data_IF_543108568035
#
_entry.id   IF_543108568035
#
_cell.length_a   1.000
_cell.length_b   1.000
_cell.length_c   1.000
_cell.angle_alpha   90.00
_cell.angle_beta   90.00
_cell.angle_gamma   90.00
#
_symmetry.space_group_name_H-M   'P 1'
#
loop_
_entity.id
_entity.type
_entity.pdbx_description
1 polymer ?
#
# COMPACT_ATOMS: atom_id res chain seq x y z
N UNK A 1 44.02 25.19 10.43
CA UNK A 1 43.08 24.37 9.47
C UNK A 1 42.13 24.95 8.99
N UNK A 2 41.93 25.41 7.63
CA UNK A 2 40.82 27.07 7.70
C UNK A 2 39.75 26.34 6.64
N UNK A 3 38.67 26.85 7.24
CA UNK A 3 37.32 26.84 6.16
C UNK A 3 37.05 28.04 6.15
N UNK A 4 37.08 28.51 5.07
CA UNK A 4 36.15 29.99 4.91
C UNK A 4 35.23 29.47 4.28
N UNK A 5 33.86 29.68 4.93
CA UNK A 5 32.70 29.18 4.82
C UNK A 5 31.26 29.94 5.77
N UNK A 6 30.07 30.82 5.48
CA UNK A 6 29.59 30.87 5.93
C UNK A 6 28.08 30.22 6.11
N UNK A 7 27.61 30.02 7.27
CA UNK A 7 26.33 29.86 8.01
C UNK A 7 25.48 28.68 7.32
N UNK A 8 26.06 27.17 7.76
CA UNK A 8 25.45 26.02 7.87
C UNK A 8 24.94 26.04 9.42
N UNK A 9 23.65 25.39 9.87
CA UNK A 9 23.90 25.26 11.12
C UNK A 9 24.73 24.05 11.59
N UNK A 10 24.94 23.10 11.04
CA UNK A 10 25.36 21.43 10.87
C UNK A 10 27.29 21.96 10.66
N UNK A 11 27.48 22.77 10.24
CA UNK A 11 29.18 23.28 9.82
C UNK A 11 29.16 22.77 8.46
N UNK A 12 30.50 23.06 7.97
CA UNK A 12 30.49 22.86 6.51
C UNK A 12 32.09 21.68 6.56
N UNK A 13 32.33 21.70 7.64
CA UNK A 13 33.91 20.64 7.79
C UNK A 13 33.58 20.05 9.26
N UNK A 14 33.88 18.50 8.97
CA UNK A 14 33.80 17.79 10.55
C UNK A 14 35.06 16.58 10.70
N UNK A 15 35.81 16.68 11.58
CA UNK A 15 36.43 15.28 11.55
C UNK A 15 36.00 15.09 12.91
N UNK A 16 36.06 13.54 12.85
CA UNK A 16 35.17 12.70 13.24
C UNK A 16 33.87 13.18 14.27
N UNK A 17 33.05 13.61 13.11
CA UNK A 17 31.40 14.50 13.33
C UNK A 17 31.57 15.71 14.50
N UNK A 18 32.75 16.03 14.69
CA UNK A 18 32.98 16.88 15.80
C UNK A 18 32.85 18.76 14.43
N UNK A 19 32.67 19.00 14.66
CA UNK A 19 32.62 20.70 13.77
C UNK A 19 33.80 21.27 13.92
N UNK A 20 34.37 21.69 12.85
CA UNK A 20 35.97 21.65 12.73
C UNK A 20 35.71 23.48 11.69
N UNK A 21 34.81 24.17 11.70
CA UNK A 21 34.99 25.34 10.94
C UNK A 21 34.74 26.92 11.56
N UNK A 22 34.67 28.07 11.17
CA UNK A 22 34.56 29.14 12.15
C UNK A 22 33.02 28.76 13.47
N UNK A 23 33.49 29.27 14.16
CA UNK A 23 35.19 29.92 14.92
C UNK A 23 35.98 29.14 15.29
N UNK A 24 35.77 27.77 15.32
CA UNK A 24 36.82 26.42 15.43
C UNK A 24 37.54 26.00 14.31
N UNK A 25 38.81 26.49 13.96
CA UNK A 25 39.41 26.41 12.38
C UNK A 25 40.16 25.28 12.97
N UNK A 26 40.76 24.76 13.94
CA UNK A 26 41.68 23.78 14.37
C UNK A 26 40.87 22.25 15.14
N UNK A 27 41.55 21.42 14.54
CA UNK A 27 41.55 20.26 15.60
C UNK A 27 43.07 19.45 15.72
N UNK A 28 43.12 18.95 17.38
CA UNK A 28 44.08 18.66 17.82
C UNK A 28 44.19 17.14 18.02
N UNK A 29 45.32 16.41 17.46
CA UNK A 29 45.27 14.80 18.00
C UNK A 29 46.74 14.78 17.64
N UNK A 30 47.22 13.27 18.84
CA UNK A 30 48.60 12.42 18.69
C UNK A 30 48.95 11.97 17.21
N UNK A 31 50.31 11.93 16.71
CA UNK A 31 50.65 11.82 15.57
C UNK A 31 50.10 10.38 15.47
N UNK A 32 50.01 9.83 13.48
CA UNK A 32 49.29 8.67 13.27
C UNK A 32 48.24 8.35 14.07
N UNK A 33 47.22 9.28 14.20
CA UNK A 33 46.05 8.77 14.77
C UNK A 33 45.01 9.06 13.61
N UNK A 34 44.54 7.81 12.80
CA UNK A 34 43.63 7.97 12.27
C UNK A 34 42.24 8.78 12.40
N UNK A 35 41.86 9.53 11.74
CA UNK A 35 40.61 10.72 11.77
C UNK A 35 39.67 10.63 10.30
N UNK A 36 38.25 11.14 10.83
CA UNK A 36 37.87 10.84 9.60
C UNK A 36 37.53 12.42 9.21
N UNK A 37 37.60 12.91 8.14
CA UNK A 37 37.37 14.22 7.70
C UNK A 37 36.18 14.22 6.70
N UNK A 38 34.79 14.56 6.86
CA UNK A 38 33.83 15.10 6.01
C UNK A 38 33.75 16.50 5.88
N UNK A 39 33.60 16.78 4.59
CA UNK A 39 33.09 17.99 4.60
C UNK A 39 31.63 17.78 4.14
N UNK A 40 30.88 18.56 4.22
CA UNK A 40 29.24 18.71 3.75
C UNK A 40 29.45 19.00 1.92
N UNK A 41 27.80 18.59 1.62
CA UNK A 41 27.56 18.53 0.73
C UNK A 41 27.47 19.21 -0.15
N UNK A 42 27.21 20.55 0.56
CA UNK A 42 27.49 22.04 -0.22
C UNK A 42 27.18 23.07 0.97
N UNK A 43 27.50 23.98 0.68
CA UNK A 43 27.23 25.61 1.46
C UNK A 43 25.77 26.25 0.98
N UNK A 44 25.19 26.34 1.76
CA UNK A 44 23.95 27.24 1.49
C UNK A 44 24.00 28.36 1.53
N UNK A 45 23.73 29.12 0.77
CA UNK A 45 23.96 30.88 0.37
C UNK A 45 22.72 31.33 0.46
N UNK A 46 21.97 30.69 0.31
CA UNK A 46 20.53 31.68 -0.06
C UNK A 46 18.98 30.21 0.58
N UNK A 47 17.94 30.38 0.89
CA UNK A 47 17.09 29.24 0.61
C UNK A 47 17.06 28.45 -0.84
N UNK A 48 17.52 27.15 -0.60
CA UNK A 48 17.37 25.91 -1.87
C UNK A 48 18.07 26.39 -2.76
N UNK A 49 18.85 27.70 -3.07
CA UNK A 49 20.51 27.66 -3.43
C UNK A 49 22.14 27.39 -2.57
N UNK A 50 22.80 26.34 -2.97
CA UNK A 50 23.70 25.78 -2.62
C UNK A 50 25.29 26.15 -3.42
N UNK A 51 26.44 26.41 -2.83
CA UNK A 51 27.91 25.81 -3.85
C UNK A 51 28.16 24.39 -3.37
N UNK A 52 28.34 23.87 -4.34
CA UNK A 52 28.10 22.41 -3.89
C UNK A 52 29.74 21.90 -3.77
N UNK A 53 30.10 20.66 -2.89
CA UNK A 53 31.41 20.44 -2.64
C UNK A 53 31.92 20.08 -3.96
N UNK A 54 33.48 20.71 -4.53
CA UNK A 54 34.09 20.45 -5.48
C UNK A 54 35.15 19.41 -5.59
N UNK A 55 35.92 19.97 -4.60
CA UNK A 55 37.43 18.66 -4.19
C UNK A 55 37.68 18.67 -2.75
N UNK A 56 38.18 18.43 -2.47
CA UNK A 56 40.24 18.34 -1.50
C UNK A 56 41.03 19.06 -1.91
N UNK A 57 41.43 20.77 -2.03
CA UNK A 57 42.87 21.18 -1.96
C UNK A 57 44.06 20.12 -2.32
N UNK A 58 44.15 19.87 -1.48
CA UNK A 58 45.27 18.40 -1.24
C UNK A 58 45.25 17.28 -2.03
N UNK A 59 43.46 16.71 -2.04
CA UNK A 59 43.40 15.52 -3.26
C UNK A 59 42.55 15.70 -3.25
N UNK A 60 42.52 15.73 -4.81
CA UNK A 60 40.77 16.32 -5.73
C UNK A 60 39.90 14.95 -6.14
N UNK A 61 40.92 14.46 -6.09
CA UNK A 61 40.69 12.35 -6.11
C UNK A 61 39.65 12.03 -5.11
N UNK A 62 39.95 12.43 -3.63
CA UNK A 62 39.51 11.88 -2.55
C UNK A 62 37.57 12.45 -2.19
N UNK A 63 37.01 11.71 -2.13
CA UNK A 63 35.52 11.36 -1.74
C UNK A 63 35.60 12.63 -0.39
N UNK A 64 34.39 13.49 -0.58
CA UNK A 64 33.98 14.30 0.59
C UNK A 64 33.89 13.98 1.79
N UNK A 65 34.11 12.54 2.01
CA UNK A 65 34.82 11.44 3.43
C UNK A 65 35.65 10.95 3.26
N UNK A 66 36.78 11.31 3.98
CA UNK A 66 37.74 10.82 3.59
C UNK A 66 38.45 10.30 4.82
N UNK A 67 39.60 9.07 5.26
CA UNK A 67 40.34 8.70 6.37
C UNK A 67 41.50 9.31 6.09
N UNK A 68 42.35 10.18 6.90
CA UNK A 68 43.87 10.61 6.96
C UNK A 68 44.25 10.23 8.70
N UNK A 69 45.92 10.02 8.50
CA UNK A 69 46.25 10.24 9.91
C UNK A 69 46.62 11.61 9.99
N UNK A 70 47.10 11.67 11.11
CA UNK A 70 47.65 13.01 11.70
C UNK A 70 49.16 12.95 11.61
N UNK A 71 49.70 13.67 10.88
CA UNK A 71 51.09 14.18 10.72
C UNK A 71 52.01 14.67 11.63
N UNK A 72 53.19 14.23 12.08
CA UNK A 72 54.34 14.74 12.94
C UNK A 72 54.27 16.19 12.91
N UNK A 73 53.50 17.23 11.66
CA UNK A 73 53.66 18.89 11.45
C UNK A 73 52.00 19.13 11.50
N UNK A 74 52.10 20.05 11.57
CA UNK A 74 50.55 20.77 11.68
C UNK A 74 50.57 20.89 9.54
N UNK A 75 49.61 20.52 9.75
CA UNK A 75 48.73 19.83 7.95
C UNK A 75 47.15 20.84 8.01
N UNK A 76 47.56 21.47 6.37
CA UNK A 76 46.30 22.18 6.33
C UNK A 76 45.22 21.52 5.30
N UNK A 77 43.96 20.92 5.96
CA UNK A 77 43.09 20.28 4.59
C UNK A 77 41.98 21.49 4.57
N UNK A 78 41.43 21.83 3.23
CA UNK A 78 41.01 22.39 1.95
C UNK A 78 39.60 22.18 2.26
N UNK A 79 38.18 21.77 2.06
CA UNK A 79 37.43 21.30 1.29
C UNK A 79 36.82 22.70 0.73
N UNK A 80 37.05 22.51 -1.13
CA UNK A 80 36.41 23.52 -1.94
C UNK A 80 35.05 23.54 -2.30
N UNK A 81 34.35 24.55 -2.52
CA UNK A 81 32.90 24.76 -2.66
C UNK A 81 32.93 25.60 -4.12
N UNK A 82 32.08 25.35 -4.97
CA UNK A 82 31.64 26.54 -6.08
C UNK A 82 31.08 26.31 -7.05
N UNK A 83 30.61 26.82 -8.22
CA UNK A 83 29.11 26.67 -9.00
C UNK A 83 27.56 26.84 -8.19
N UNK A 84 26.50 26.57 -8.92
CA UNK A 84 25.43 26.74 -8.19
C UNK A 84 25.05 25.82 -8.32
N UNK A 85 24.45 25.14 -7.46
CA UNK A 85 23.25 23.78 -7.20
C UNK A 85 21.81 24.93 -6.84
N UNK A 86 20.86 24.60 -7.28
CA UNK A 86 19.33 24.44 -6.44
C UNK A 86 18.65 23.29 -6.64
N UNK A 87 17.92 23.51 -5.21
CA UNK A 87 17.03 22.14 -4.49
C UNK A 87 15.93 22.69 -5.68
N UNK A 88 15.90 21.06 -5.80
CA UNK A 88 13.87 20.61 -6.20
C UNK A 88 12.90 20.34 -4.71
N UNK A 89 12.34 20.94 -4.19
CA UNK A 89 11.42 20.92 -3.12
C UNK A 89 10.19 20.08 -3.72
N UNK A 90 10.25 18.72 -3.11
CA UNK A 90 9.28 17.40 -3.79
C UNK A 90 8.26 17.06 -3.00
N UNK A 91 6.95 17.60 -3.17
CA UNK A 91 5.66 16.94 -2.01
C UNK A 91 4.83 16.09 -2.77
N UNK A 92 4.59 14.98 -2.31
CA UNK A 92 3.92 14.34 -2.34
C UNK A 92 2.44 13.67 -1.72
N UNK A 93 1.36 13.72 -2.70
CA UNK A 93 -0.72 13.68 -2.42
C UNK A 93 -0.70 12.10 -3.03
N UNK A 94 -0.88 11.78 -1.73
CA UNK A 94 -2.04 10.48 -2.14
C UNK A 94 -1.36 9.30 -1.45
N UNK A 95 -0.73 9.23 -0.78
CA UNK A 95 -0.27 7.93 0.66
C UNK A 95 -0.93 7.72 1.17
N UNK A 96 -1.72 6.59 1.96
CA UNK A 96 -2.42 6.07 2.70
C UNK A 96 -1.39 5.20 3.55
N UNK A 97 -2.30 5.19 4.82
CA UNK A 97 -1.89 4.61 6.42
C UNK A 97 0.01 4.97 6.48
N UNK A 98 0.87 5.82 6.09
CA UNK A 98 2.33 6.00 5.67
C UNK A 98 3.15 5.04 4.72
N UNK A 99 2.20 4.59 3.78
CA UNK A 99 2.88 3.95 2.73
C UNK A 99 3.01 4.80 1.53
N UNK A 100 3.61 5.18 0.95
CA UNK A 100 4.32 6.67 0.41
C UNK A 100 3.82 5.77 -0.72
N UNK A 101 3.10 6.43 -1.97
CA UNK A 101 2.78 6.14 -3.10
C UNK A 101 3.64 6.21 -4.47
N UNK A 102 4.64 6.39 -4.14
CA UNK A 102 5.56 6.46 -5.27
C UNK A 102 7.23 6.56 -5.00
N UNK A 103 8.38 5.84 -5.51
CA UNK A 103 9.75 6.31 -5.81
C UNK A 103 10.01 7.81 -6.74
N UNK A 104 11.01 8.34 -6.55
CA UNK A 104 11.43 9.24 -7.76
C UNK A 104 12.56 8.50 -8.79
N UNK A 105 12.83 9.36 -9.87
CA UNK A 105 13.79 8.84 -10.39
C UNK A 105 14.19 10.23 -10.90
N UNK A 106 15.39 10.83 -10.88
CA UNK A 106 15.75 12.01 -12.32
C UNK A 106 17.01 11.29 -13.11
N UNK A 107 16.87 12.26 -14.25
CA UNK A 107 18.55 12.21 -14.86
C UNK A 107 19.03 13.70 -15.40
N UNK A 108 19.95 14.38 -14.26
CA UNK A 108 20.53 13.85 -14.25
C UNK A 108 20.37 13.19 -12.96
N UNK A 109 20.68 11.86 -12.14
CA UNK A 109 20.53 11.53 -11.45
C UNK A 109 21.16 12.31 -9.84
N UNK A 110 20.11 12.68 -8.69
CA UNK A 110 20.68 12.88 -8.02
C UNK A 110 19.89 12.30 -6.00
N UNK A 111 20.57 12.10 -5.53
CA UNK A 111 20.19 11.48 -4.23
C UNK A 111 19.06 12.33 -3.27
N UNK A 112 19.74 13.70 -3.36
CA UNK A 112 19.06 14.82 -2.46
C UNK A 112 18.40 15.78 -2.94
N UNK A 113 18.25 16.08 -4.54
CA UNK A 113 17.42 16.04 -5.00
C UNK A 113 17.85 18.11 -5.50
N UNK A 114 19.22 18.16 -5.36
CA UNK A 114 20.12 19.22 -5.98
C UNK A 114 20.89 18.88 -7.20
N UNK A 115 20.18 20.08 -7.87
CA UNK A 115 21.11 19.90 -9.45
C UNK A 115 21.78 21.30 -9.62
N UNK A 116 23.07 20.72 -10.43
CA UNK A 116 23.56 21.81 -11.45
C UNK A 116 22.61 23.22 -12.17
N UNK A 117 23.07 24.26 -11.70
CA UNK A 117 22.39 25.50 -12.52
C UNK A 117 22.16 25.22 -13.50
N UNK A 118 21.49 25.46 -14.53
CA UNK A 118 20.25 26.02 -15.62
C UNK A 118 20.81 24.12 -16.44
N UNK A 119 21.06 23.11 -15.85
CA UNK A 119 21.14 22.10 -16.12
C UNK A 119 19.25 21.41 -16.69
N UNK A 120 19.33 20.88 -17.79
CA UNK A 120 18.21 20.48 -18.04
C UNK A 120 17.65 18.97 -17.04
N UNK A 121 16.95 18.98 -16.68
CA UNK A 121 16.30 17.37 -15.62
C UNK A 121 15.14 16.92 -16.20
N UNK A 122 15.10 15.65 -15.97
CA UNK A 122 13.91 14.41 -16.21
C UNK A 122 13.51 14.31 -14.91
N UNK A 123 12.65 13.78 -14.45
CA UNK A 123 12.12 13.21 -13.33
C UNK A 123 10.63 12.47 -13.74
N UNK A 124 10.83 11.31 -13.21
CA UNK A 124 9.85 9.77 -13.46
C UNK A 124 9.04 9.41 -12.18
N UNK A 125 8.08 9.87 -11.50
CA UNK A 125 7.10 9.62 -11.02
C UNK A 125 7.35 7.69 -11.04
N UNK A 126 7.65 6.82 -9.90
CA UNK A 126 7.32 5.79 -10.47
C UNK A 126 6.35 5.08 -9.28
N UNK A 127 5.06 4.58 -9.53
CA UNK A 127 3.89 4.26 -8.75
C UNK A 127 4.32 3.06 -8.02
N UNK A 128 4.20 2.96 -6.42
CA UNK A 128 4.19 1.78 -6.06
C UNK A 128 2.95 0.85 -6.73
N UNK A 129 2.62 -0.60 -6.16
CA UNK A 129 1.60 -1.19 -6.20
C UNK A 129 0.41 -0.78 -5.49
N UNK A 130 -0.93 -0.78 -6.04
CA UNK A 130 -2.04 -0.05 -5.24
C UNK A 130 -1.92 1.25 -5.53
N UNK A 131 -1.01 2.36 -6.57
CA UNK A 131 -1.29 3.67 -6.84
C UNK A 131 -1.11 3.92 -8.18
N UNK A 132 -1.34 5.19 -8.41
CA UNK A 132 -1.16 5.53 -10.15
C UNK A 132 -0.85 7.19 -10.35
N UNK A 133 -0.12 7.48 -10.78
CA UNK A 133 0.43 8.50 -10.95
C UNK A 133 -1.26 9.05 -11.83
N UNK A 134 -1.50 10.76 -10.76
CA UNK A 134 -2.25 11.52 -11.66
C UNK A 134 -1.66 12.73 -12.60
N UNK A 135 -1.05 13.33 -11.88
CA UNK A 135 -0.12 14.28 -12.36
C UNK A 135 1.11 15.14 -10.90
N UNK A 136 1.49 15.79 -11.97
CA UNK A 136 2.42 16.57 -11.25
C UNK A 136 1.66 18.47 -11.44
N UNK A 137 2.26 18.58 -10.06
CA UNK A 137 1.80 20.30 -9.48
C UNK A 137 2.75 21.08 -9.49
N UNK A 138 2.56 22.29 -8.89
CA UNK A 138 3.07 23.38 -8.29
C UNK A 138 3.98 23.81 -9.98
N UNK A 139 5.70 24.02 -9.24
CA UNK A 139 6.59 24.00 -10.83
C UNK A 139 6.40 23.24 -11.81
N UNK A 140 5.85 22.17 -11.75
CA UNK A 140 5.90 20.81 -12.60
C UNK A 140 4.57 20.80 -13.33
N UNK A 141 3.55 21.40 -12.73
CA UNK A 141 1.81 21.20 -12.95
C UNK A 141 1.77 20.38 -14.61
N UNK A 142 1.77 19.32 -14.59
CA UNK A 142 1.02 18.84 -15.91
C UNK A 142 0.82 17.23 -15.97
N UNK A 143 0.70 16.69 -16.61
CA UNK A 143 -0.01 15.23 -16.95
C UNK A 143 1.30 14.56 -17.58
N UNK A 144 2.49 14.80 -17.81
CA UNK A 144 3.57 14.46 -18.55
C UNK A 144 4.51 13.90 -17.53
N UNK A 145 4.60 12.32 -17.26
CA UNK A 145 5.62 11.69 -16.60
C UNK A 145 6.54 10.66 -17.47
N UNK A 146 7.93 10.53 -17.65
CA UNK A 146 8.65 11.75 -17.10
C UNK A 146 8.04 13.41 -17.61
N UNK A 147 8.22 14.24 -16.24
CA UNK A 147 8.59 15.50 -16.42
C UNK A 147 10.01 16.25 -16.96
N UNK A 148 10.21 17.16 -17.58
CA UNK A 148 11.35 17.53 -17.89
C UNK A 148 11.29 19.41 -17.88
N UNK A 149 12.28 19.79 -17.27
CA UNK A 149 12.33 21.37 -16.55
C UNK A 149 14.03 22.05 -16.79
N UNK A 150 14.05 23.08 -16.77
CA UNK A 150 15.23 23.14 -16.35
C UNK A 150 15.73 24.36 -15.24
N UNK A 151 16.64 23.60 -13.85
CA UNK A 151 16.97 24.02 -12.67
C UNK A 151 17.63 25.27 -12.76
N UNK A 152 16.84 26.19 -13.38
CA UNK A 152 17.62 27.83 -13.28
C UNK A 152 17.48 28.81 -11.94
N UNK A 153 16.54 28.06 -11.07
CA UNK A 153 16.48 28.86 -10.09
C UNK A 153 16.21 27.29 -9.03
N UNK A 154 15.60 27.80 -7.61
CA UNK A 154 15.31 26.42 -6.70
C UNK A 154 13.68 26.06 -7.41
N UNK A 155 13.36 24.99 -7.00
CA UNK A 155 11.61 24.73 -7.96
C UNK A 155 11.69 23.95 -6.55
N UNK A 156 10.11 24.08 -6.45
CA UNK A 156 8.64 23.49 -5.37
C UNK A 156 7.53 22.83 -6.38
N UNK A 157 7.61 21.23 -6.11
CA UNK A 157 6.85 21.17 -7.08
C UNK A 157 6.04 19.88 -6.51
N UNK A 158 4.81 19.09 -6.73
CA UNK A 158 4.31 18.37 -5.75
C UNK A 158 4.03 16.87 -7.05
N UNK A 159 4.42 15.66 -6.59
CA UNK A 159 3.41 14.53 -7.70
C UNK A 159 1.84 14.07 -6.99
N UNK A 160 0.65 13.77 -7.26
CA UNK A 160 0.02 13.77 -7.21
C UNK A 160 -0.45 12.03 -7.44
N UNK A 161 -0.91 11.37 -6.62
CA UNK A 161 -1.58 9.94 -7.11
C UNK A 161 -2.81 9.34 -6.60
N UNK A 162 -3.62 8.88 -6.92
CA UNK A 162 -4.81 8.09 -6.68
C UNK A 162 -4.23 6.64 -5.68
N UNK A 163 -5.14 5.94 -5.39
CA UNK A 163 -5.00 4.90 -4.70
C UNK A 163 -6.19 3.90 -5.50
N UNK A 164 -5.05 3.16 -6.32
CA UNK A 164 -6.31 2.42 -7.20
C UNK A 164 -6.37 0.50 -6.51
N UNK A 165 -5.44 0.45 -5.65
CA UNK A 165 -5.91 -0.83 -4.98
C UNK A 165 -7.62 -0.78 -4.35
N UNK A 166 -8.03 -1.62 -5.01
CA UNK A 166 -9.63 -1.81 -4.72
C UNK A 166 -9.87 -3.47 -4.78
N UNK A 167 -11.01 -4.01 -4.25
CA UNK A 167 -11.54 -5.40 -3.92
C UNK A 167 -13.01 -5.03 -5.21
N UNK A 168 -13.41 -6.07 -6.04
CA UNK A 168 -14.41 -6.85 -6.63
C UNK A 168 -15.36 -6.36 -5.99
N UNK A 169 -16.39 -5.87 -6.61
CA UNK A 169 -17.70 -5.90 -6.05
C UNK A 169 -18.04 -7.73 -6.06
N UNK A 170 -19.12 -8.46 -5.44
CA UNK A 170 -19.19 -9.47 -4.91
C UNK A 170 -20.50 -9.32 -4.96
N UNK A 171 -21.38 -10.19 -5.67
CA UNK A 171 -23.08 -10.04 -5.36
C UNK A 171 -23.27 -11.50 -5.64
N UNK A 172 -23.60 -12.52 -4.44
CA UNK A 172 -23.65 -13.70 -4.44
C UNK A 172 -24.82 -14.48 -4.41
N UNK A 173 -26.29 -14.66 -5.55
CA UNK A 173 -27.33 -15.33 -5.11
C UNK A 173 -27.65 -17.08 -5.50
N UNK A 174 -27.83 -17.87 -4.30
CA UNK A 174 -27.63 -18.95 -4.19
C UNK A 174 -28.62 -19.64 -3.37
N UNK A 175 -29.56 -20.69 -3.56
CA UNK A 175 -30.60 -21.10 -3.01
C UNK A 175 -29.55 -21.47 -1.46
N UNK A 176 -30.18 -21.53 -0.38
CA UNK A 176 -30.15 -21.97 0.81
C UNK A 176 -29.88 -23.32 0.58
N UNK A 177 -29.16 -24.55 1.75
CA UNK A 177 -28.63 -25.63 1.39
C UNK A 177 -27.34 -25.88 1.02
N UNK A 178 -26.85 -25.17 -0.44
CA UNK A 178 -26.30 -24.86 -1.13
C UNK A 178 -24.40 -24.41 -0.63
N UNK A 179 -24.00 -25.38 -1.43
CA UNK A 179 -22.23 -25.44 -1.16
C UNK A 179 -22.04 -23.69 -1.55
N UNK A 180 -21.60 -22.47 -0.77
CA UNK A 180 -20.99 -21.59 -1.37
C UNK A 180 -19.23 -21.63 -1.74
N UNK A 181 -18.48 -21.76 -2.25
CA UNK A 181 -17.04 -21.02 -2.43
C UNK A 181 -16.81 -20.42 -3.61
N UNK A 182 -16.60 -19.23 -3.11
CA UNK A 182 -16.14 -17.96 -4.27
C UNK A 182 -14.44 -17.54 -3.13
N UNK A 183 -13.80 -17.15 -4.20
CA UNK A 183 -12.38 -16.70 -3.79
C UNK A 183 -12.48 -14.98 -4.31
N UNK A 184 -12.46 -14.62 -3.11
CA UNK A 184 -12.79 -13.12 -3.17
C UNK A 184 -11.02 -12.57 -3.51
N UNK A 185 -11.12 -11.56 -4.40
CA UNK A 185 -9.56 -11.04 -5.26
C UNK A 185 -9.58 -9.64 -4.90
N UNK A 186 -8.31 -9.20 -5.14
CA UNK A 186 -7.75 -7.41 -5.30
C UNK A 186 -7.40 -6.90 -6.39
N UNK A 187 -8.01 -5.77 -6.71
CA UNK A 187 -7.01 -5.60 -8.13
C UNK A 187 -6.13 -4.62 -7.50
N UNK A 188 -4.63 -4.42 -8.23
CA UNK A 188 -3.25 -4.00 -7.61
C UNK A 188 -2.98 -3.91 -6.58
N UNK A 189 -2.90 -5.31 -5.40
CA UNK A 189 -2.65 -5.55 -4.41
C UNK A 189 -1.00 -6.02 -4.33
N UNK A 190 -0.03 -5.63 -3.06
CA UNK A 190 1.10 -7.07 -3.03
C UNK A 190 0.87 -7.83 -2.14
N UNK A 191 0.87 -9.19 -2.63
CA UNK A 191 0.80 -10.48 -2.16
C UNK A 191 1.84 -10.53 -0.82
N UNK A 192 1.37 -11.63 0.23
CA UNK A 192 0.21 -11.54 0.56
C UNK A 192 -1.38 -10.82 1.25
N UNK A 193 -2.14 -11.29 0.96
CA UNK A 193 -3.18 -10.22 1.40
C UNK A 193 -4.04 -11.05 2.24
N UNK A 194 -4.63 -10.22 3.31
CA UNK A 194 -5.23 -10.83 4.46
C UNK A 194 -6.33 -10.16 4.19
N UNK A 195 -7.78 -11.30 4.85
CA UNK A 195 -8.63 -10.82 4.63
C UNK A 195 -9.64 -10.69 5.90
N UNK A 196 -10.70 -9.49 6.31
CA UNK A 196 -11.78 -10.01 7.15
C UNK A 196 -12.50 -9.45 7.17
N UNK A 197 -13.99 -9.65 8.01
CA UNK A 197 -15.27 -9.14 8.10
C UNK A 197 -15.32 -8.02 8.69
N UNK A 198 -15.60 -6.69 8.25
CA UNK A 198 -15.17 -5.42 9.47
C UNK A 198 -16.64 -4.46 9.77
N UNK A 199 -18.18 -5.41 8.91
CA UNK A 199 -18.92 -5.13 8.76
C UNK A 199 -20.35 -5.86 8.74
N UNK A 200 -21.55 -5.92 9.30
CA UNK A 200 -22.17 -6.67 8.58
C UNK A 200 -22.15 -8.24 9.23
N UNK A 201 -22.90 -9.18 9.28
CA UNK A 201 -22.87 -10.34 9.66
C UNK A 201 -23.12 -11.36 8.32
N UNK A 202 -21.76 -12.26 8.66
CA UNK A 202 -21.91 -13.37 7.62
C UNK A 202 -23.25 -14.10 8.11
N UNK A 203 -24.61 -14.82 7.45
CA UNK A 203 -25.01 -15.99 7.25
C UNK A 203 -24.70 -17.31 8.20
N UNK A 204 -25.21 -17.81 9.03
CA UNK A 204 -24.80 -19.18 10.01
C UNK A 204 -24.91 -20.14 8.66
N UNK A 205 -23.03 -20.75 8.76
CA UNK A 205 -23.19 -21.29 8.17
C UNK A 205 -21.79 -21.33 6.81
N UNK A 206 -21.93 -20.08 6.83
CA UNK A 206 -20.75 -19.16 5.78
C UNK A 206 -19.69 -18.59 6.67
N UNK A 207 -18.50 -18.95 6.18
CA UNK A 207 -17.19 -18.89 6.65
C UNK A 207 -16.19 -17.55 5.74
N UNK A 208 -15.36 -16.29 6.14
CA UNK A 208 -14.71 -16.04 5.37
C UNK A 208 -13.03 -16.80 5.81
N UNK A 209 -12.43 -17.37 5.09
CA UNK A 209 -11.03 -17.45 5.37
C UNK A 209 -9.97 -16.32 5.52
N UNK A 210 -9.02 -16.03 6.32
CA UNK A 210 -7.91 -15.03 6.22
C UNK A 210 -7.12 -14.92 4.50
N UNK A 211 -7.50 -16.08 3.72
CA UNK A 211 -6.86 -15.48 2.68
C UNK A 211 -8.23 -15.55 1.09
N UNK A 212 -8.82 -15.35 2.00
CA UNK A 212 -10.04 -14.29 0.97
C UNK A 212 -11.21 -15.69 0.60
N UNK A 213 -11.06 -16.85 0.76
CA UNK A 213 -12.03 -18.03 0.38
C UNK A 213 -13.42 -17.25 1.62
N UNK A 214 -14.48 -17.20 1.03
CA UNK A 214 -15.71 -17.25 1.69
C UNK A 214 -16.22 -18.69 0.90
N UNK A 215 -16.93 -19.20 1.86
CA UNK A 215 -17.24 -20.89 1.90
C UNK A 215 -18.18 -21.10 2.87
N UNK A 216 -19.04 -21.95 2.79
CA UNK A 216 -19.77 -22.99 3.69
C UNK A 216 -21.60 -22.98 2.84
N UNK A 217 -22.35 -23.21 3.67
CA UNK A 217 -23.56 -23.36 3.38
C UNK A 217 -24.66 -23.11 4.48
N UNK A 218 -25.19 -21.95 3.61
CA UNK A 218 -26.27 -20.89 4.57
C UNK A 218 -27.82 -22.15 4.85
N UNK A 219 -28.01 -21.85 5.83
CA UNK A 219 -29.74 -22.23 6.64
C UNK A 219 -30.09 -21.21 6.02
N UNK A 220 -29.80 -19.98 6.54
CA UNK A 220 -30.75 -18.97 6.42
C UNK A 220 -31.57 -18.42 5.54
N UNK A 221 -32.40 -17.74 5.42
CA UNK A 221 -33.15 -17.36 3.89
C UNK A 221 -32.79 -15.63 3.95
N UNK A 222 -32.82 -14.81 2.52
CA UNK A 222 -32.87 -13.42 2.78
C UNK A 222 -31.85 -13.14 2.28
N UNK A 223 -31.22 -11.58 2.39
CA UNK A 223 -29.92 -11.09 1.91
C UNK A 223 -29.21 -10.55 3.19
N UNK A 224 -28.06 -10.56 2.71
CA UNK A 224 -26.69 -10.32 4.14
C UNK A 224 -26.00 -9.60 3.39
N UNK A 225 -25.92 -8.36 3.52
CA UNK A 225 -25.29 -7.34 3.14
C UNK A 225 -23.80 -7.29 4.15
N UNK A 226 -22.59 -7.31 3.71
CA UNK A 226 -21.14 -7.78 4.76
C UNK A 226 -20.12 -7.05 4.45
N UNK A 227 -19.73 -6.43 4.72
CA UNK A 227 -18.20 -5.40 4.82
C UNK A 227 -16.93 -6.40 5.09
N UNK A 228 -16.64 -6.55 3.67
CA UNK A 228 -15.12 -7.08 4.09
C UNK A 228 -14.47 -5.99 3.91
N UNK A 229 -12.96 -6.41 4.69
CA UNK A 229 -11.40 -5.75 4.04
C UNK A 229 -10.09 -6.44 3.67
N UNK A 230 -9.80 -5.88 2.97
CA UNK A 230 -8.15 -6.47 2.39
C UNK A 230 -7.46 -5.97 3.02
N UNK A 231 -6.21 -6.16 3.48
CA UNK A 231 -5.03 -5.53 3.81
C UNK A 231 -3.76 -6.65 3.16
N UNK A 232 -2.89 -5.99 2.26
CA UNK A 232 -2.05 -6.19 1.45
C UNK A 232 -0.70 -6.22 2.38
N UNK A 233 0.41 -6.62 1.71
CA UNK A 233 1.95 -6.83 2.40
C UNK A 233 2.57 -5.64 2.88
N UNK A 234 1.79 -4.69 2.09
CA UNK A 234 2.24 -2.96 1.94
C UNK A 234 1.84 -1.99 3.38
N UNK A 235 0.75 -2.70 3.61
CA UNK A 235 -0.67 -2.36 4.49
C UNK A 235 -1.52 -1.36 3.75
N UNK A 236 -1.63 -1.67 2.59
CA UNK A 236 -3.01 -0.42 1.93
C UNK A 236 -3.82 -1.59 2.33
N UNK A 237 -5.41 -1.23 2.75
CA UNK A 237 -6.60 -1.75 3.05
C UNK A 237 -7.78 -0.91 1.83
N UNK A 238 -8.28 -1.82 1.58
CA UNK A 238 -9.12 -2.36 0.51
C UNK A 238 -10.85 -2.39 1.66
N UNK A 239 -11.57 -1.81 1.18
CA UNK A 239 -12.86 -2.27 1.52
C UNK A 239 -14.05 -2.27 0.58
N UNK A 240 -15.04 -3.65 0.42
CA UNK A 240 -16.24 -3.62 -0.12
C UNK A 240 -17.43 -4.51 0.33
N UNK A 241 -18.56 -3.70 0.02
CA UNK A 241 -19.58 -4.71 0.51
C UNK A 241 -20.17 -5.91 -0.85
N UNK A 242 -19.84 -6.70 0.07
CA UNK A 242 -20.74 -8.12 -0.72
C UNK A 242 -21.87 -8.38 -0.24
N UNK A 243 -23.07 -8.52 -1.09
CA UNK A 243 -24.24 -8.98 -0.75
C UNK A 243 -24.23 -10.74 -0.91
N UNK A 244 -24.88 -11.12 -0.21
CA UNK A 244 -25.01 -12.51 -0.18
C UNK A 244 -26.48 -12.81 -0.38
N UNK A 245 -27.35 -13.17 -1.21
CA UNK A 245 -29.16 -13.38 -1.14
C UNK A 245 -28.86 -14.83 -1.06
N UNK A 246 -29.92 -15.72 -0.01
CA UNK A 246 -29.80 -17.12 0.10
C UNK A 246 -31.33 -17.14 0.03
N UNK A 247 -31.87 -17.82 -1.81
CA UNK A 247 -33.19 -17.91 -1.69
C UNK A 247 -33.88 -19.29 -0.90
N UNK A 248 -35.00 -19.65 -1.04
CA UNK A 248 -35.69 -21.00 -0.78
C UNK A 248 -35.11 -21.76 -1.69
N UNK A 249 -34.44 -23.36 -1.56
CA UNK A 249 -34.19 -24.17 -2.29
C UNK A 249 -35.77 -24.69 -3.16
N UNK A 250 -35.16 -24.99 -4.55
CA UNK A 250 -36.21 -25.78 -5.37
C UNK A 250 -36.51 -27.07 -5.56
N UNK A 251 -36.86 -27.48 -4.22
CA UNK A 251 -36.96 -28.88 -3.61
C UNK A 251 -38.29 -29.39 -4.46
N UNK A 252 -39.13 -31.02 -5.22
CA UNK A 252 -39.70 -31.53 -5.58
C UNK A 252 -40.55 -32.04 -4.85
N UNK A 253 -42.02 -32.39 -4.77
CA UNK A 253 -42.78 -32.86 -3.52
C UNK A 253 -42.13 -34.16 -3.31
N UNK A 254 -42.22 -35.10 -4.91
CA UNK A 254 -40.93 -36.01 -4.98
C UNK A 254 -39.96 -36.58 -3.86
N UNK A 255 -38.82 -35.27 -4.00
CA UNK A 255 -37.81 -35.35 -2.77
C UNK A 255 -38.37 -34.91 -1.60
N UNK A 256 -39.36 -34.43 -1.35
CA UNK A 256 -39.74 -33.91 0.42
C UNK A 256 -40.43 -34.66 0.66
N UNK A 257 -41.31 -35.90 -0.15
CA UNK A 257 -41.80 -37.04 0.64
C UNK A 257 -40.77 -38.23 0.84
N UNK A 258 -39.53 -38.49 -0.37
CA UNK A 258 -39.02 -39.34 -0.48
C UNK A 258 -38.69 -40.11 0.87
N UNK A 259 -38.34 -38.98 2.64
CA UNK A 259 -37.84 -40.31 3.37
C UNK A 259 -39.48 -40.97 3.96
N UNK A 260 -40.60 -40.52 3.45
CA UNK A 260 -41.39 -41.16 4.17
C UNK A 260 -42.24 -42.89 3.07
N UNK A 261 -42.00 -42.12 1.60
CA UNK A 261 -42.57 -43.41 0.82
C UNK A 261 -41.18 -44.72 0.54
N UNK A 262 -40.19 -44.36 1.05
CA UNK A 262 -38.94 -44.83 0.57
C UNK A 262 -38.57 -45.18 -1.20
N UNK A 263 -39.07 -44.23 -1.77
CA UNK A 263 -38.72 -43.92 -3.28
C UNK A 263 -38.23 -42.63 -3.80
N UNK A 264 -38.01 -42.22 -4.64
CA UNK A 264 -37.75 -40.64 -5.10
C UNK A 264 -36.22 -40.78 -4.44
N UNK A 265 -35.79 -39.39 -5.65
CA UNK A 265 -34.68 -38.44 -5.31
C UNK A 265 -34.33 -38.32 -3.80
N UNK A 266 -33.42 -38.83 -3.12
CA UNK A 266 -33.71 -38.36 -1.62
C UNK A 266 -32.75 -36.97 -1.11
N UNK A 267 -33.14 -36.27 -0.62
CA UNK A 267 -32.50 -35.19 0.56
C UNK A 267 -31.14 -34.97 0.80
N UNK A 268 -30.48 -34.23 0.54
CA UNK A 268 -29.21 -34.09 1.15
C UNK A 268 -29.07 -33.86 2.49
N UNK A 269 -28.08 -34.14 3.13
CA UNK A 269 -28.12 -33.57 4.48
C UNK A 269 -28.33 -32.03 4.44
N UNK A 270 -27.59 -31.38 3.90
CA UNK A 270 -27.91 -30.11 4.12
C UNK A 270 -29.08 -29.32 3.67
N UNK A 271 -30.33 -29.96 2.77
CA UNK A 271 -31.67 -30.00 2.64
C UNK A 271 -32.40 -30.54 3.75
N UNK A 272 -31.93 -31.51 4.52
CA UNK A 272 -33.07 -32.02 6.01
C UNK A 272 -32.63 -31.03 6.69
N UNK A 273 -31.47 -30.37 6.97
CA UNK A 273 -30.94 -29.42 8.08
C UNK A 273 -32.20 -28.39 8.10
N UNK A 274 -31.86 -27.87 6.77
CA UNK A 274 -32.31 -26.87 6.51
C UNK A 274 -34.14 -26.74 6.71
N UNK A 275 -34.68 -28.13 6.12
CA UNK A 275 -36.21 -28.20 5.95
C UNK A 275 -36.56 -28.13 7.70
N UNK A 276 -35.66 -29.01 8.42
CA UNK A 276 -35.76 -28.96 9.97
C UNK A 276 -35.42 -27.95 11.03
N UNK A 277 -34.92 -26.84 10.34
CA UNK A 277 -34.93 -25.38 10.69
C UNK A 277 -35.63 -24.64 10.49
N UNK A 278 -36.12 -24.58 9.28
CA UNK A 278 -37.45 -23.93 8.78
C UNK A 278 -38.59 -24.34 9.05
N UNK A 279 -38.92 -25.58 9.47
CA UNK A 279 -39.93 -26.58 9.64
C UNK A 279 -40.15 -26.24 11.19
N UNK A 280 -40.89 -27.57 12.07
CA UNK A 280 -40.99 -27.52 13.47
C UNK A 280 -40.31 -27.69 14.61
N UNK A 281 -38.88 -27.48 13.65
CA UNK A 281 -37.62 -27.69 14.70
C UNK A 281 -37.07 -28.80 15.75
N UNK A 282 -38.22 -30.24 15.17
CA UNK A 282 -37.96 -31.53 15.60
C UNK A 282 -37.13 -32.33 14.74
N UNK A 283 -36.09 -32.98 15.08
CA UNK A 283 -35.45 -33.60 14.96
C UNK A 283 -35.44 -35.28 14.51
N UNK A 284 -35.37 -36.02 13.84
CA UNK A 284 -35.12 -36.14 12.12
C UNK A 284 -36.39 -35.04 11.37
N UNK A 285 -35.99 -34.85 9.91
CA UNK A 285 -36.95 -34.35 8.90
C UNK A 285 -38.16 -34.98 9.16
N UNK A 286 -39.49 -34.48 9.56
CA UNK A 286 -41.14 -35.25 9.45
C UNK A 286 -41.62 -34.74 9.27
N UNK A 287 -42.82 -35.44 9.07
CA UNK A 287 -44.17 -35.12 8.45
C UNK A 287 -44.38 -33.55 8.60
N UNK A 288 -44.28 -33.07 9.83
CA UNK A 288 -44.32 -31.64 10.21
C UNK A 288 -43.33 -30.47 9.65
N UNK A 289 -42.70 -30.72 9.37
CA UNK A 289 -41.16 -30.11 8.74
C UNK A 289 -42.08 -30.17 7.09
N UNK A 290 -42.23 -30.87 7.06
CA UNK A 290 -42.85 -31.32 5.13
C UNK A 290 -43.96 -30.49 5.36
N UNK A 291 -45.13 -30.46 5.68
CA UNK A 291 -46.22 -29.43 6.19
C UNK A 291 -45.93 -28.19 5.93
N UNK A 292 -44.90 -27.83 7.18
CA UNK A 292 -44.21 -26.23 7.36
C UNK A 292 -44.10 -26.18 5.53
N UNK A 293 -42.92 -26.54 4.87
CA UNK A 293 -42.62 -26.49 3.78
C UNK A 293 -43.88 -26.19 2.75
N UNK A 294 -44.96 -26.81 2.44
CA UNK A 294 -45.78 -26.98 1.58
C UNK A 294 -47.23 -25.57 1.60
N UNK A 295 -46.99 -25.24 3.26
CA UNK A 295 -47.56 -24.14 3.71
C UNK A 295 -46.81 -22.66 3.41
N UNK A 296 -45.70 -23.05 3.48
CA UNK A 296 -44.89 -21.70 2.88
C UNK A 296 -44.63 -21.75 1.74
N UNK A 297 -44.90 -22.50 0.80
CA UNK A 297 -44.30 -22.13 -0.99
C UNK A 297 -45.66 -22.12 -1.49
N UNK A 298 -46.49 -21.18 -1.94
CA UNK A 298 -47.68 -21.27 -2.56
C UNK A 298 -47.76 -21.89 -3.97
N UNK A 299 -46.20 -22.05 -4.33
CA UNK A 299 -46.02 -21.92 -5.87
C UNK A 299 -46.20 -23.27 -6.59
N UNK A 300 -46.08 -24.38 -5.20
CA UNK A 300 -46.05 -25.62 -5.01
C UNK A 300 -47.70 -26.05 -5.93
N UNK A 301 -47.37 -26.96 -7.01
CA UNK A 301 -49.13 -27.48 -7.29
C UNK A 301 -49.77 -28.16 -6.71
N UNK A 302 -50.81 -27.53 -6.20
CA UNK A 302 -51.83 -27.79 -5.22
C UNK A 302 -52.78 -29.14 -5.80
N UNK A 303 -52.76 -29.54 -6.86
CA UNK A 303 -52.81 -30.71 -7.56
C UNK A 303 -52.15 -31.89 -8.80
N UNK A 304 -52.37 -33.07 -8.70
CA UNK A 304 -51.98 -33.70 -9.20
C UNK A 304 -52.60 -33.69 -10.58
N UNK A 305 -51.94 -33.28 -11.85
CA UNK A 305 -52.85 -33.64 -12.97
C UNK A 305 -52.45 -35.11 -13.32
N UNK A 306 -53.35 -35.93 -13.15
CA UNK A 306 -53.97 -37.15 -12.93
C UNK A 306 -53.85 -37.29 -14.68
#
# INVERSE_FOLDING_TARGET
MDAQGTTSADGLFTVDGQRVDPPQTTFVSAPFVPHTLEAAAGEEVAPGERHPFLDWLDDPAASRARSVATPLVDSTFVARYGGTQYELTLTTTGGVNAVEPATFQSDPPSGDLWFDADVQVTLEALPRTGFAFLAWSGALAGQANPATFAMSSPLAAGADFELVYAIAETSVGLPAATTLEVQLQVENGTPPVSWSVVGGTLPTGVRLSRTGLLSGASLDLGRFDVTVQAVDASGLPASADIALDFLPPSLSIEQLVSPFLLSGPPLTDEEINFLNRQGNRVAPYDVGDFRAWVLADPTLPLSAEV
#
